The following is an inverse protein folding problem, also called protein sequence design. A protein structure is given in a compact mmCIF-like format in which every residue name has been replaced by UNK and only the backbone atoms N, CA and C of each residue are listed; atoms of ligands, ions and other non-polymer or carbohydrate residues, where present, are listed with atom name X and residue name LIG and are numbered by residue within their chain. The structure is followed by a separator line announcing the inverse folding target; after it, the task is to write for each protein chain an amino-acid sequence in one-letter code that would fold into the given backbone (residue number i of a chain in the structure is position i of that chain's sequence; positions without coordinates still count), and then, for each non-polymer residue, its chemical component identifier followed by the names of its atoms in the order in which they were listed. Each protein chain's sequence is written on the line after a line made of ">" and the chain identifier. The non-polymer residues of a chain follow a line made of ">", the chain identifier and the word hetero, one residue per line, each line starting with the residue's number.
data_IF_186688270007
#
_entry.id   IF_186688270007
#
_cell.length_a   1.000
_cell.length_b   1.000
_cell.length_c   1.000
_cell.angle_alpha   90.00
_cell.angle_beta   90.00
_cell.angle_gamma   90.00
#
_symmetry.space_group_name_H-M   'P 1'
#
loop_
_entity.id
_entity.type
_entity.pdbx_description
1 polymer ?
#
# COMPACT_ATOMS: atom_id res chain seq x y z
N UNK A 1 -11.34 -10.87 7.38
CA UNK A 1 -9.59 -10.39 7.39
C UNK A 1 -9.50 -8.94 8.00
N UNK A 2 -10.63 -8.52 7.25
CA UNK A 2 -10.88 -6.59 7.60
C UNK A 2 -10.33 -6.30 9.27
N UNK A 3 -11.27 -7.31 10.18
CA UNK A 3 -11.03 -6.93 11.50
C UNK A 3 -9.59 -7.41 11.86
N UNK A 4 -8.98 -7.93 11.35
CA UNK A 4 -7.47 -8.21 11.66
C UNK A 4 -6.59 -7.21 11.57
N UNK A 5 -6.73 -6.81 10.03
CA UNK A 5 -5.89 -5.32 9.66
C UNK A 5 -5.81 -4.16 11.13
N UNK A 6 -7.03 -4.03 11.55
CA UNK A 6 -8.01 -3.05 11.98
C UNK A 6 -7.31 -2.98 13.33
N UNK A 7 -7.57 -4.23 13.79
CA UNK A 7 -7.26 -4.67 15.58
C UNK A 7 -5.55 -4.99 16.30
N UNK A 8 -4.90 -5.67 15.17
CA UNK A 8 -4.01 -6.68 15.12
C UNK A 8 -2.60 -5.78 14.93
N UNK A 9 -1.73 -5.90 16.26
CA UNK A 9 -0.60 -5.16 16.23
C UNK A 9 0.74 -6.13 15.77
N UNK A 10 0.33 -7.50 16.00
CA UNK A 10 1.44 -8.11 15.89
C UNK A 10 0.46 -10.05 15.33
N UNK A 11 0.90 -10.71 14.40
CA UNK A 11 0.73 -11.78 13.31
C UNK A 11 1.37 -12.73 13.67
N UNK A 12 0.68 -13.66 14.00
CA UNK A 12 1.16 -14.78 14.16
C UNK A 12 0.53 -16.00 12.46
N UNK A 13 1.37 -16.42 12.12
CA UNK A 13 0.74 -17.27 10.89
C UNK A 13 1.54 -18.96 11.56
N UNK A 14 0.04 -19.94 11.40
CA UNK A 14 0.73 -21.64 11.50
C UNK A 14 -0.23 -21.72 10.71
N UNK A 15 0.88 -23.03 10.02
CA UNK A 15 0.23 -24.26 9.32
C UNK A 15 0.75 -25.46 9.99
N UNK A 16 -0.40 -26.21 9.82
CA UNK A 16 -0.36 -27.61 10.01
C UNK A 16 0.45 -27.69 11.67
N UNK A 17 0.29 -27.01 12.66
CA UNK A 17 0.85 -26.80 13.94
C UNK A 17 2.08 -26.57 14.09
N UNK A 18 2.50 -25.71 12.89
CA UNK A 18 4.11 -25.30 12.71
C UNK A 18 3.32 -23.62 12.67
N UNK A 19 4.31 -22.69 13.20
CA UNK A 19 4.91 -21.40 12.85
C UNK A 19 5.46 -20.91 11.62
N UNK A 20 4.73 -20.02 10.69
CA UNK A 20 5.76 -20.15 9.32
C UNK A 20 6.08 -18.60 9.10
N UNK A 21 5.35 -17.65 10.34
CA UNK A 21 5.98 -16.28 10.23
C UNK A 21 5.38 -15.76 11.45
N UNK A 22 6.19 -14.94 12.20
CA UNK A 22 5.20 -13.95 13.63
C UNK A 22 6.20 -12.64 13.46
N UNK A 23 5.56 -11.92 13.81
CA UNK A 23 5.86 -10.21 13.88
C UNK A 23 5.11 -9.06 14.00
N UNK A 24 5.43 -8.12 13.73
CA UNK A 24 4.48 -6.73 13.31
C UNK A 24 3.52 -7.32 12.42
N UNK A 25 2.13 -6.34 12.23
CA UNK A 25 1.18 -7.00 11.22
C UNK A 25 1.64 -6.48 9.72
N UNK A 26 2.57 -5.35 9.84
CA UNK A 26 2.50 -4.60 8.63
C UNK A 26 4.47 -5.65 7.92
N UNK A 27 5.31 -5.74 8.52
CA UNK A 27 5.87 -7.10 8.22
C UNK A 27 5.46 -8.52 7.91
N UNK A 28 4.38 -9.02 8.72
CA UNK A 28 3.91 -10.55 8.17
C UNK A 28 2.93 -9.83 7.33
N UNK A 29 2.41 -9.59 7.26
CA UNK A 29 1.18 -9.01 6.00
C UNK A 29 1.74 -9.49 4.43
N UNK A 30 3.31 -8.32 4.88
CA UNK A 30 3.59 -8.69 2.94
C UNK A 30 4.65 -9.62 3.23
N UNK A 31 4.71 -10.79 3.91
CA UNK A 31 5.52 -11.80 3.62
C UNK A 31 5.28 -13.13 3.04
N UNK A 32 5.60 -13.62 2.69
CA UNK A 32 5.34 -14.87 1.24
C UNK A 32 4.48 -16.05 1.97
N UNK A 33 4.56 -16.01 3.75
CA UNK A 33 3.79 -16.63 4.08
C UNK A 33 2.23 -16.50 4.09
N UNK A 34 1.84 -15.18 3.66
CA UNK A 34 0.61 -14.97 3.74
C UNK A 34 0.18 -14.94 2.62
N UNK A 35 0.44 -14.91 1.81
CA UNK A 35 0.40 -15.48 0.34
C UNK A 35 -1.25 -17.07 0.33
N UNK A 36 -0.91 -17.73 0.71
CA UNK A 36 -1.98 -18.51 0.49
C UNK A 36 -3.46 -17.65 1.42
N UNK A 37 -3.13 -17.13 2.09
CA UNK A 37 -4.73 -15.99 2.77
C UNK A 37 -5.11 -14.57 2.31
N UNK A 38 -4.18 -14.59 1.54
CA UNK A 38 -4.38 -13.41 0.63
C UNK A 38 -5.02 -13.74 -0.62
N UNK A 39 -6.37 -13.58 -0.85
CA UNK A 39 -6.83 -13.32 -2.20
C UNK A 39 -5.90 -12.37 -3.32
N UNK A 40 -5.94 -12.17 -4.56
CA UNK A 40 -5.26 -11.49 -5.27
C UNK A 40 -6.56 -10.29 -5.59
N UNK A 41 -7.40 -9.95 -4.58
CA UNK A 41 -8.36 -9.17 -4.85
C UNK A 41 -8.00 -8.51 -3.65
N UNK A 42 -7.22 -8.67 -2.36
CA UNK A 42 -6.62 -8.54 -1.51
C UNK A 42 -5.24 -8.23 -0.94
N UNK A 43 -4.75 -8.45 -2.27
CA UNK A 43 -3.29 -8.05 -2.32
C UNK A 43 -3.12 -6.19 -1.66
N UNK A 44 -2.58 -5.87 -0.86
CA UNK A 44 -2.61 -4.50 -0.62
C UNK A 44 -0.93 -4.54 0.28
N UNK A 45 -0.69 -3.07 0.48
CA UNK A 45 0.35 -2.87 1.04
C UNK A 45 -0.03 -2.06 2.44
N UNK A 46 0.35 -2.20 3.50
CA UNK A 46 0.08 -1.89 4.96
C UNK A 46 1.34 -0.65 5.14
N UNK A 47 1.01 0.53 5.64
CA UNK A 47 2.00 1.27 5.74
C UNK A 47 1.82 2.01 7.84
N UNK A 48 2.60 2.15 7.81
CA UNK A 48 3.00 3.02 9.08
C UNK A 48 3.24 4.25 8.99
N UNK A 49 2.10 5.22 8.67
CA UNK A 49 1.92 6.63 8.30
C UNK A 49 2.28 8.07 9.66
N UNK A 50 2.81 9.00 9.38
CA UNK A 50 2.67 10.14 10.33
C UNK A 50 1.61 11.53 10.06
N UNK A 51 1.07 11.31 11.04
CA UNK A 51 -0.04 12.93 10.32
C UNK A 51 0.86 13.82 10.43
N UNK A 52 0.79 14.53 9.27
CA UNK A 52 1.50 15.31 8.51
C UNK A 52 0.58 17.12 8.81
N UNK A 53 -0.48 17.36 8.27
CA UNK A 53 -1.28 18.29 8.47
C UNK A 53 -2.82 18.19 7.68
N UNK A 54 -3.66 18.66 8.17
CA UNK A 54 -5.22 18.89 8.18
C UNK A 54 -5.38 19.43 6.94
N UNK A 55 -6.77 19.49 5.55
CA UNK A 55 -6.82 20.32 4.67
C UNK A 55 -8.22 20.93 5.24
N UNK A 56 -8.50 21.85 6.38
CA UNK A 56 -9.88 21.73 6.66
C UNK A 56 -10.34 21.59 5.30
N UNK A 57 -10.63 22.58 5.14
CA UNK A 57 -11.96 23.27 3.21
C UNK A 57 -12.15 21.94 2.69
N UNK A 58 -11.20 20.42 2.97
CA UNK A 58 -11.78 19.29 2.20
C UNK A 58 -11.96 18.24 2.51
N UNK A 59 -11.63 18.53 3.77
CA UNK A 59 -11.50 17.29 4.93
C UNK A 59 -10.86 15.71 4.52
N UNK A 60 -9.43 16.30 4.53
CA UNK A 60 -8.24 15.98 3.96
C UNK A 60 -7.14 15.77 4.91
N UNK A 61 -6.45 14.35 4.93
CA UNK A 61 -5.00 14.46 5.86
C UNK A 61 -3.95 14.44 5.17
N UNK A 62 -2.99 14.90 4.93
CA UNK A 62 -1.79 14.91 4.85
C UNK A 62 -0.96 13.66 5.37
N UNK A 63 -0.43 12.43 5.42
CA UNK A 63 0.00 11.36 5.92
C UNK A 63 1.12 11.19 5.43
N UNK A 64 2.30 11.03 6.03
CA UNK A 64 4.08 11.28 5.93
C UNK A 64 4.11 9.24 5.86
N UNK A 65 4.69 8.64 4.55
CA UNK A 65 5.29 7.56 4.44
C UNK A 65 6.93 7.47 4.87
N UNK A 66 7.07 8.14 4.48
CA UNK A 66 9.10 8.23 4.18
C UNK A 66 9.50 9.93 3.84
N UNK A 67 10.67 10.33 4.28
CA UNK A 67 11.24 11.71 4.22
C UNK A 67 10.15 12.83 3.43
N UNK A 68 10.21 11.93 2.12
CA UNK A 68 9.16 12.83 1.00
C UNK A 68 8.47 12.07 0.54
N UNK A 69 7.47 11.42 0.71
CA UNK A 69 6.65 10.46 0.60
C UNK A 69 5.17 10.98 1.14
N UNK A 70 4.32 11.66 0.74
CA UNK A 70 3.17 12.10 0.89
C UNK A 70 2.16 11.22 0.42
N UNK A 71 0.94 10.89 1.27
CA UNK A 71 -0.41 11.16 1.00
C UNK A 71 -1.13 11.41 1.16
N UNK A 72 -2.62 11.81 0.54
CA UNK A 72 -3.39 12.51 1.03
C UNK A 72 -4.57 11.40 0.94
N UNK A 73 -5.47 11.32 2.32
CA UNK A 73 -6.33 10.44 2.55
C UNK A 73 -7.47 11.15 3.14
N UNK A 74 -8.50 10.55 3.28
CA UNK A 74 -10.09 11.18 3.71
C UNK A 74 -9.78 11.99 5.25
N UNK A 75 -10.31 12.84 5.80
CA UNK A 75 -9.91 13.04 6.72
C UNK A 75 -9.70 11.81 7.98
N UNK A 76 -9.00 12.29 9.14
CA UNK A 76 -8.87 11.05 10.16
C UNK A 76 -8.53 12.28 11.27
N UNK A 77 -9.42 11.43 12.05
CA UNK A 77 -9.53 11.92 13.68
C UNK A 77 -7.73 11.74 14.44
N UNK A 78 -7.26 12.50 14.48
CA UNK A 78 -5.76 12.52 14.77
C UNK A 78 -4.93 13.48 14.94
N UNK A 79 -4.27 13.92 16.06
CA UNK A 79 -3.41 15.16 16.01
C UNK A 79 -2.19 14.91 15.14
N UNK A 80 -1.78 15.73 14.34
CA UNK A 80 -0.47 15.46 13.99
C UNK A 80 1.07 15.51 14.75
N UNK A 81 1.86 14.26 13.83
CA UNK A 81 2.59 13.90 14.21
C UNK A 81 1.74 12.50 15.10
N UNK A 82 0.53 12.15 15.16
CA UNK A 82 0.37 10.74 15.79
C UNK A 82 0.50 10.03 14.06
N UNK A 83 1.01 9.14 14.89
CA UNK A 83 0.54 7.69 13.81
C UNK A 83 -0.34 6.52 13.50
N UNK A 84 -0.73 6.30 12.54
CA UNK A 84 -1.72 6.03 11.67
C UNK A 84 -1.15 4.59 11.11
N UNK A 85 -2.32 3.33 10.64
CA UNK A 85 -2.14 2.59 10.02
C UNK A 85 -2.36 2.40 8.42
N UNK A 86 -2.33 2.64 7.45
CA UNK A 86 -2.68 2.55 6.06
C UNK A 86 -2.72 1.43 5.51
N UNK A 87 -3.79 1.37 4.49
CA UNK A 87 -3.83 -0.13 3.59
C UNK A 87 -3.97 0.66 2.13
N UNK A 88 -3.44 0.27 1.29
CA UNK A 88 -3.77 0.41 0.23
C UNK A 88 -3.62 -0.94 -0.50
N UNK A 89 -4.91 -1.15 -1.34
CA UNK A 89 -5.45 -2.34 -2.20
C UNK A 89 -3.92 -2.17 -3.28
N UNK A 90 -3.83 -3.31 -3.85
CA UNK A 90 -2.61 -3.25 -5.42
C UNK A 90 -4.16 -2.67 -6.33
N UNK A 91 -5.27 -3.16 -6.39
CA UNK A 91 -5.75 -2.43 -7.66
C UNK A 91 -6.41 -1.46 -7.43
N UNK A 92 -5.91 -0.54 -6.43
CA UNK A 92 -6.50 1.10 -6.03
C UNK A 92 -5.33 1.57 -6.79
N UNK A 93 -4.38 1.15 -7.48
CA UNK A 93 -3.22 1.78 -7.53
C UNK A 93 -2.92 1.34 -9.34
N UNK A 94 -2.71 2.65 -9.87
CA UNK A 94 -2.79 2.56 -11.40
C UNK A 94 -1.27 3.13 -11.94
N UNK A 95 -0.90 2.64 -12.91
CA UNK A 95 0.43 3.23 -13.55
C UNK A 95 0.62 4.15 -14.69
N UNK A 96 1.37 5.34 -14.53
CA UNK A 96 1.53 6.37 -15.57
C UNK A 96 3.01 6.46 -15.95
N UNK A 97 3.19 6.45 -16.88
CA UNK A 97 4.75 6.30 -17.33
C UNK A 97 5.54 8.38 -17.71
N UNK A 98 4.40 9.03 -17.62
CA UNK A 98 4.53 10.40 -17.63
C UNK A 98 3.43 11.02 -16.14
N UNK A 99 3.78 12.09 -15.44
CA UNK A 99 3.15 12.14 -14.21
C UNK A 99 1.52 13.25 -15.30
N UNK A 100 0.95 12.44 -14.08
CA UNK A 100 -0.60 13.14 -15.03
C UNK A 100 -1.22 14.40 -14.60
N UNK A 101 -1.18 15.43 -15.59
CA UNK A 101 -1.40 16.70 -14.88
C UNK A 101 -2.83 16.72 -14.71
N UNK A 102 -4.08 16.51 -15.84
CA UNK A 102 -5.03 16.72 -15.44
C UNK A 102 -5.78 14.70 -15.25
N UNK A 103 -5.79 14.96 -13.30
CA UNK A 103 -6.40 13.92 -13.25
C UNK A 103 -6.74 14.54 -11.49
N UNK A 104 -8.46 13.26 -11.21
CA UNK A 104 -8.91 13.62 -10.04
C UNK A 104 -8.26 12.59 -8.82
N UNK A 105 -7.44 11.89 -9.45
CA UNK A 105 -6.47 10.93 -8.55
C UNK A 105 -5.48 12.03 -7.72
N UNK A 106 -5.46 12.68 -6.88
CA UNK A 106 -4.51 13.34 -5.51
C UNK A 106 -3.28 12.53 -5.60
N UNK A 107 -2.80 11.81 -5.30
CA UNK A 107 -2.14 10.68 -4.94
C UNK A 107 -1.41 10.30 -6.17
N UNK A 108 -0.36 11.41 -6.97
CA UNK A 108 0.60 11.15 -7.68
C UNK A 108 2.13 11.07 -7.49
N UNK A 109 3.11 9.10 -7.38
CA UNK A 109 4.03 9.12 -6.89
C UNK A 109 5.05 8.70 -7.97
N UNK A 110 6.02 9.44 -7.79
CA UNK A 110 7.19 9.00 -8.42
C UNK A 110 7.72 7.59 -7.58
N UNK A 111 8.04 6.62 -8.61
CA UNK A 111 7.95 5.20 -8.55
C UNK A 111 9.36 4.37 -9.07
N UNK A 112 10.00 3.47 -8.89
CA UNK A 112 10.67 2.74 -9.64
C UNK A 112 9.85 1.04 -9.60
N UNK A 113 9.81 0.32 -10.76
CA UNK A 113 9.68 -0.97 -10.16
C UNK A 113 10.94 -2.28 -10.18
N UNK A 114 10.69 -2.28 -9.19
CA UNK A 114 11.49 -3.22 -8.61
C UNK A 114 11.38 -4.61 -8.75
N UNK A 115 10.38 -5.11 -9.03
CA UNK A 115 9.59 -6.58 -9.22
C UNK A 115 8.23 -6.68 -10.42
N UNK A 116 7.99 -7.70 -10.62
CA UNK A 116 7.30 -8.07 -11.71
C UNK A 116 7.06 -9.59 -11.36
N UNK A 117 5.77 -9.38 -10.87
CA UNK A 117 5.07 -11.07 -10.96
C UNK A 117 4.27 -11.45 -12.13
N UNK A 118 4.19 -12.28 -12.64
CA UNK A 118 3.35 -13.03 -13.67
C UNK A 118 2.26 -14.07 -12.99
N UNK A 119 0.90 -13.75 -12.67
CA UNK A 119 0.29 -14.49 -12.28
C UNK A 119 -0.51 -15.95 -12.88
N UNK A 120 -1.20 -16.70 -12.43
CA UNK A 120 -1.37 -18.08 -12.98
C UNK A 120 -2.25 -18.15 -14.13
N UNK A 121 -2.13 -18.44 -15.40
CA UNK A 121 -2.77 -18.37 -16.46
C UNK A 121 -4.14 -18.08 -16.84
N UNK A 122 -4.34 -18.76 -15.52
CA UNK A 122 -6.46 -18.05 -15.69
C UNK A 122 -6.54 -16.52 -15.25
N UNK A 123 -5.54 -15.60 -14.77
CA UNK A 123 -5.85 -14.86 -14.44
C UNK A 123 -4.73 -13.34 -15.29
N UNK A 124 -5.53 -12.82 -16.31
CA UNK A 124 -4.96 -11.74 -17.19
C UNK A 124 -4.47 -10.60 -16.18
N UNK A 125 -3.42 -10.83 -15.41
CA UNK A 125 -3.17 -9.87 -14.31
C UNK A 125 -1.68 -10.05 -14.25
N UNK A 126 -1.27 -8.79 -14.01
CA UNK A 126 0.60 -8.73 -13.46
C UNK A 126 0.23 -7.82 -12.03
N UNK A 127 1.00 -8.27 -11.12
CA UNK A 127 1.54 -7.45 -9.87
C UNK A 127 3.35 -7.13 -10.40
N UNK A 128 2.97 -5.56 -9.42
CA UNK A 128 3.88 -4.75 -9.39
C UNK A 128 4.39 -4.54 -7.86
N UNK A 129 5.72 -4.63 -7.88
CA UNK A 129 6.39 -3.91 -6.71
C UNK A 129 7.26 -2.92 -6.94
N UNK A 130 6.97 -1.75 -6.22
CA UNK A 130 7.08 -0.55 -6.22
C UNK A 130 7.85 -0.20 -5.51
N UNK A 131 8.64 1.03 -5.83
CA UNK A 131 10.33 1.46 -4.57
C UNK A 131 9.11 2.98 -4.76
N UNK A 132 8.89 3.62 -3.65
CA UNK A 132 8.67 5.00 -3.56
C UNK A 132 9.58 5.78 -3.32
N UNK A 133 10.59 4.99 -1.86
CA UNK A 133 11.90 5.97 -1.48
C UNK A 133 12.21 4.26 -0.85
N UNK A 134 14.02 4.66 -0.32
CA UNK A 134 14.09 3.59 0.06
C UNK A 134 13.55 2.57 1.12
N UNK A 135 13.15 1.36 1.34
CA UNK A 135 12.24 0.87 2.16
C UNK A 135 11.28 0.71 2.12
N UNK A 136 10.52 1.94 1.22
CA UNK A 136 9.36 2.12 1.07
C UNK A 136 8.69 1.69 0.11
N UNK A 137 7.80 0.66 0.08
CA UNK A 137 7.32 -0.61 -1.14
C UNK A 137 5.98 -0.11 -1.59
N UNK A 138 5.37 -0.08 -2.63
CA UNK A 138 3.95 -0.48 -2.70
C UNK A 138 3.66 -1.19 -4.11
N UNK A 139 2.65 -1.73 -3.57
CA UNK A 139 2.05 -2.93 -4.65
C UNK A 139 1.08 -2.15 -5.44
N UNK A 140 1.15 -2.91 -6.86
CA UNK A 140 0.35 -2.20 -7.95
C UNK A 140 -0.43 -3.45 -8.49
N UNK A 141 -1.41 -4.24 -9.04
CA UNK A 141 -1.80 -4.88 -9.77
C UNK A 141 -1.93 -4.13 -11.27
N UNK A 142 -1.95 -4.32 -12.41
CA UNK A 142 -2.42 -3.72 -13.36
C UNK A 142 -2.63 -5.26 -14.42
N UNK A 143 -3.62 -4.70 -15.91
CA UNK A 143 -4.07 -6.18 -16.66
C UNK A 143 -2.38 -6.30 -17.25
N UNK A 144 -2.72 -7.22 -17.67
CA UNK A 144 -1.39 -7.80 -18.93
C UNK A 144 -1.46 -7.06 -20.13
N UNK A 145 -2.63 -6.70 -20.50
CA UNK A 145 -2.44 -5.68 -21.68
C UNK A 145 -1.98 -4.02 -21.56
N UNK A 146 -1.95 -3.83 -20.01
CA UNK A 146 -1.57 -2.37 -19.85
C UNK A 146 0.07 -2.61 -19.46
N UNK A 147 0.72 -3.68 -18.70
CA UNK A 147 1.71 -4.22 -18.82
C UNK A 147 2.33 -4.23 -20.13
N UNK A 148 1.63 -5.19 -21.15
CA UNK A 148 2.49 -5.02 -22.09
C UNK A 148 2.13 -3.61 -23.06
N UNK A 149 1.31 -3.13 -23.24
CA UNK A 149 0.88 -1.55 -23.70
C UNK A 149 2.28 -0.73 -23.53
N UNK A 150 1.90 -0.50 -21.74
CA UNK A 150 3.37 0.70 -21.64
C UNK A 150 4.53 -0.14 -21.28
N UNK A 151 4.84 -1.44 -21.79
CA UNK A 151 6.24 -2.07 -22.10
C UNK A 151 7.07 -1.56 -20.81
N UNK A 152 6.40 -2.57 -19.31
CA UNK A 152 6.11 -2.28 -18.14
C UNK A 152 7.60 -3.53 -18.26
N UNK A 153 9.22 -2.73 -17.38
CA UNK A 153 10.20 -3.39 -16.91
C UNK A 153 10.34 -3.01 -15.55
N UNK A 154 11.33 -4.08 -14.77
CA UNK A 154 12.02 -4.20 -13.59
C UNK A 154 13.56 -2.80 -13.80
N UNK A 155 13.28 -1.75 -12.94
CA UNK A 155 14.03 -0.85 -12.89
C UNK A 155 13.19 0.22 -13.85
N UNK A 156 12.25 0.39 -14.09
CA UNK A 156 11.88 1.73 -14.63
C UNK A 156 11.49 2.54 -14.13
N UNK A 157 11.29 4.14 -13.84
CA UNK A 157 10.40 5.06 -13.66
C UNK A 157 9.00 5.07 -14.06
N UNK A 158 7.85 5.29 -12.94
CA UNK A 158 6.88 5.24 -13.55
C UNK A 158 6.64 6.48 -12.48
N UNK A 159 4.80 6.87 -12.55
CA UNK A 159 4.06 7.32 -11.80
C UNK A 159 3.06 6.61 -10.82
N UNK A 160 2.80 6.15 -9.67
CA UNK A 160 2.13 5.10 -9.18
C UNK A 160 0.65 6.64 -8.98
N UNK A 161 -0.68 6.01 -9.28
CA UNK A 161 -1.64 6.88 -8.98
C UNK A 161 -2.40 6.02 -8.15
N UNK A 162 -2.79 6.73 -6.72
CA UNK A 162 -3.18 5.96 -6.24
C UNK A 162 -4.82 6.55 -5.50
N UNK A 163 -5.93 5.64 -5.91
CA UNK A 163 -7.14 6.05 -5.91
C UNK A 163 -7.77 6.05 -4.68
N UNK A 164 -7.58 4.90 -3.76
CA UNK A 164 -8.19 4.11 -2.56
C UNK A 164 -7.07 4.49 -1.81
N UNK A 165 -7.76 4.60 -1.04
CA UNK A 165 -6.92 4.62 0.75
C UNK A 165 -7.62 4.39 2.06
N UNK A 166 -7.64 3.18 2.34
CA UNK A 166 -8.03 3.01 3.60
C UNK A 166 -7.36 2.96 4.92
N UNK A 167 -7.75 3.99 5.80
CA UNK A 167 -7.14 4.34 6.83
C UNK A 167 -7.49 3.99 8.05
N UNK A 168 -6.94 2.79 9.26
CA UNK A 168 -7.27 2.80 10.51
C UNK A 168 -6.55 3.73 11.56
N UNK A 169 -7.31 3.68 12.44
CA UNK A 169 -6.96 4.30 14.00
C UNK A 169 -5.94 3.67 14.38
N UNK A 170 -4.96 3.68 14.73
CA UNK A 170 -3.89 2.57 16.04
C UNK A 170 -4.68 3.04 17.14
N UNK A 171 -5.43 2.38 17.96
CA UNK A 171 -5.31 2.63 19.24
C UNK A 171 -4.36 3.10 19.88
N UNK A 172 -4.46 4.28 20.19
CA UNK A 172 -2.97 4.82 21.17
C UNK A 172 -3.58 4.58 22.51
N UNK A 173 -2.64 3.31 22.71
CA UNK A 173 -2.40 2.56 24.06
C UNK A 173 -1.30 3.59 24.88
N UNK A 174 -2.31 4.66 25.34
CA UNK A 174 -1.49 6.07 26.00
C UNK A 174 -0.78 5.05 27.16
N UNK A 175 1.01 4.79 26.79
CA UNK A 175 1.60 4.61 27.94
C UNK A 175 1.55 5.44 28.93
N UNK A 176 0.52 6.10 29.92
CA UNK A 176 0.82 6.53 31.32
C UNK A 176 0.32 5.86 32.00
#
# INVERSE_FOLDING_TARGET
>A
MQEILRLADHLVVLEQGKVLSAGPIEQVWLSKAMRPWQSFSEQSTLFSATVAKHHQAYGLTQVRLAEEVWLWVQQVEADVGSSVRMQVRANDVSIALDKPTASSIRNILPARIVAIEHQQPSKKSVSLKLELAPHCYLWAVVTEWAHAELALEVGMPVFAQIKGVSVAQRDVILTH
#
